data_IF_176454964405
#
_entry.id   IF_176454964405
#
_cell.length_a   1.000
_cell.length_b   1.000
_cell.length_c   1.000
_cell.angle_alpha   90.00
_cell.angle_beta   90.00
_cell.angle_gamma   90.00
#
_symmetry.space_group_name_H-M   'P 1'
#
loop_
_entity.id
_entity.type
_entity.pdbx_description
1 polymer ?
#
# COMPACT_ATOMS: atom_id res chain seq x y z
N UNK A 1 -15.39 -3.57 18.21
CA UNK A 1 -14.05 -3.11 17.06
C UNK A 1 -14.41 -1.68 16.88
N UNK A 2 -13.38 -0.60 17.15
CA UNK A 2 -13.76 1.00 16.64
C UNK A 2 -13.81 0.67 15.31
N UNK A 3 -13.87 1.41 14.17
CA UNK A 3 -13.91 2.02 12.92
C UNK A 3 -12.33 2.51 12.72
N UNK A 4 -11.39 2.42 13.21
CA UNK A 4 -10.11 2.80 13.39
C UNK A 4 -9.32 1.34 13.31
N UNK A 5 -9.82 0.39 14.34
CA UNK A 5 -9.28 -0.51 14.44
C UNK A 5 -9.27 -1.67 13.16
N UNK A 6 -10.55 -1.44 12.90
CA UNK A 6 -10.95 -2.19 11.33
C UNK A 6 -9.95 -1.84 10.21
N UNK A 7 -10.10 -0.36 10.40
CA UNK A 7 -9.12 0.04 8.82
C UNK A 7 -7.81 -0.36 8.66
N UNK A 8 -7.60 -0.60 9.97
CA UNK A 8 -6.24 -0.82 10.94
C UNK A 8 -6.20 -2.28 10.09
N UNK A 9 -6.93 -3.01 10.18
CA UNK A 9 -7.40 -4.55 10.15
C UNK A 9 -6.85 -4.62 8.27
N UNK A 10 -7.05 -4.03 7.83
CA UNK A 10 -7.53 -3.90 6.39
C UNK A 10 -5.79 -3.13 5.64
N UNK A 11 -5.48 -2.44 6.30
CA UNK A 11 -3.85 -1.63 6.11
C UNK A 11 -3.28 -2.98 6.76
N UNK A 12 -3.24 -3.73 7.16
CA UNK A 12 -2.53 -4.87 7.72
C UNK A 12 -2.60 -6.10 6.62
N UNK A 13 -3.81 -6.69 6.43
CA UNK A 13 -3.80 -7.43 5.30
C UNK A 13 -3.44 -7.29 3.65
N UNK A 14 -3.38 -5.74 3.70
CA UNK A 14 -2.81 -5.39 2.05
C UNK A 14 -1.29 -5.35 1.95
N UNK A 15 -0.57 -4.96 3.59
CA UNK A 15 1.28 -5.11 3.33
C UNK A 15 1.31 -6.76 3.15
N UNK A 16 -0.05 -7.59 4.00
CA UNK A 16 0.73 -9.18 3.79
C UNK A 16 0.66 -9.63 2.37
N UNK A 17 -1.33 -9.45 1.97
CA UNK A 17 -1.12 -9.92 0.29
C UNK A 17 0.47 -9.44 -0.73
N UNK A 18 0.93 -8.13 -0.76
CA UNK A 18 1.94 -8.09 -1.71
C UNK A 18 3.67 -8.54 -0.98
N UNK A 19 3.58 -9.19 0.56
CA UNK A 19 4.98 -9.55 0.72
C UNK A 19 4.81 -10.90 1.49
N UNK A 20 6.03 -11.08 0.74
CA UNK A 20 6.40 -13.18 1.31
C UNK A 20 7.63 -13.07 0.49
N UNK A 21 8.27 -14.23 0.44
CA UNK A 21 9.73 -14.94 -0.45
C UNK A 21 9.44 -14.85 -1.51
N UNK A 22 10.07 -14.50 -2.64
CA UNK A 22 10.36 -14.98 -4.50
C UNK A 22 9.14 -16.26 -4.43
N UNK A 23 8.54 -15.51 -5.53
CA UNK A 23 7.30 -16.76 -5.80
C UNK A 23 5.96 -15.91 -6.04
N UNK A 24 5.24 -16.53 -7.13
CA UNK A 24 3.59 -15.70 -7.04
C UNK A 24 3.05 -15.22 -5.70
N UNK A 25 2.31 -14.53 -5.88
CA UNK A 25 1.51 -14.06 -4.54
C UNK A 25 -0.55 -14.16 -4.80
N UNK A 26 -0.39 -15.05 -3.82
CA UNK A 26 -2.17 -14.90 -3.56
C UNK A 26 -2.88 -14.07 -3.55
N UNK A 27 -3.79 -13.29 -4.56
CA UNK A 27 -4.84 -12.87 -4.68
C UNK A 27 -6.21 -12.80 -4.67
N UNK A 28 -6.17 -14.06 -3.82
CA UNK A 28 -7.50 -14.33 -3.46
C UNK A 28 -8.26 -13.89 -2.89
N UNK A 29 -7.94 -13.16 -1.81
CA UNK A 29 -8.43 -12.08 -0.64
C UNK A 29 -8.68 -10.63 -1.00
N UNK A 30 -8.38 -10.18 -2.50
CA UNK A 30 -7.80 -8.99 -3.11
C UNK A 30 -9.53 -8.13 -2.68
N UNK A 31 -10.29 -8.39 -2.96
CA UNK A 31 -11.90 -8.44 -2.56
C UNK A 31 -11.83 -7.99 -1.41
N UNK A 32 -11.91 -8.76 -0.19
CA UNK A 32 -11.78 -7.92 0.86
C UNK A 32 -11.17 -7.05 1.43
N UNK A 33 -10.68 -6.66 0.57
CA UNK A 33 -9.49 -5.57 0.98
C UNK A 33 -9.65 -4.36 0.20
N UNK A 34 -9.57 -4.61 -1.39
CA UNK A 34 -10.53 -3.19 -2.16
C UNK A 34 -12.03 -3.37 -2.70
N UNK A 35 -12.51 -2.14 -2.77
CA UNK A 35 -13.12 -2.14 -3.55
C UNK A 35 -12.98 -3.05 -5.35
N UNK A 36 -13.71 -3.69 -5.59
CA UNK A 36 -13.10 -3.88 -7.33
C UNK A 36 -12.80 -2.81 -8.38
N UNK A 37 -13.20 -1.74 -8.05
CA UNK A 37 -12.90 -0.33 -9.25
C UNK A 37 -11.64 0.26 -8.52
N UNK A 38 -11.22 -0.12 -7.55
CA UNK A 38 -10.06 0.57 -6.49
C UNK A 38 -8.76 0.90 -7.97
N UNK A 39 -8.00 1.92 -7.16
CA UNK A 39 -7.15 2.26 -8.02
C UNK A 39 -6.02 2.32 -7.00
N UNK A 40 -4.93 1.57 -8.21
CA UNK A 40 -3.45 1.58 -7.10
C UNK A 40 -2.75 2.58 -8.24
N UNK A 41 -1.76 3.46 -7.59
CA UNK A 41 -0.69 4.49 -8.36
C UNK A 41 0.31 4.71 -7.69
N UNK A 42 1.07 4.72 -8.97
CA UNK A 42 2.21 4.64 -8.27
C UNK A 42 2.94 5.86 -8.79
N UNK A 43 3.81 6.63 -8.15
CA UNK A 43 4.40 8.16 -8.42
C UNK A 43 6.18 7.67 -8.50
N UNK A 44 6.55 9.23 -9.21
CA UNK A 44 8.37 9.06 -9.07
C UNK A 44 8.52 10.14 -9.72
N UNK A 45 9.45 10.25 -10.30
CA UNK A 45 10.34 11.57 -11.04
C UNK A 45 11.22 10.44 -11.84
N UNK A 46 10.85 11.17 -13.40
CA UNK A 46 11.81 10.56 -14.37
C UNK A 46 13.23 10.86 -14.22
N UNK A 47 13.98 10.66 -15.25
CA UNK A 47 15.27 11.21 -15.20
C UNK A 47 15.86 12.26 -15.38
N UNK A 48 14.73 13.39 -15.77
CA UNK A 48 14.75 15.31 -15.80
C UNK A 48 14.34 15.07 -14.38
N UNK A 49 13.61 14.91 -13.67
CA UNK A 49 13.42 14.90 -12.24
C UNK A 49 12.13 15.45 -12.70
N UNK A 50 11.09 14.97 -13.55
CA UNK A 50 9.71 15.51 -13.79
C UNK A 50 8.76 14.12 -13.83
N UNK A 51 7.70 14.49 -12.82
CA UNK A 51 6.49 13.56 -12.08
C UNK A 51 6.10 12.88 -13.01
N UNK A 52 5.47 11.94 -12.72
CA UNK A 52 5.17 10.28 -13.33
C UNK A 52 3.91 9.84 -12.37
N UNK A 53 2.60 9.66 -12.79
CA UNK A 53 2.03 8.62 -12.12
C UNK A 53 1.40 7.53 -13.08
N UNK A 54 1.41 6.18 -12.60
CA UNK A 54 1.08 5.21 -12.99
C UNK A 54 -0.37 4.56 -12.71
N UNK A 55 -1.70 4.56 -13.16
CA UNK A 55 -3.01 4.37 -12.42
C UNK A 55 -3.24 2.96 -12.93
N UNK A 56 -3.56 2.39 -11.77
CA UNK A 56 -3.64 1.05 -11.96
C UNK A 56 -4.92 0.09 -11.53
N UNK A 57 -5.82 -0.72 -12.06
CA UNK A 57 -6.67 -1.16 -11.20
C UNK A 57 -6.33 -2.79 -11.06
N UNK A 58 -6.59 -3.35 -10.23
CA UNK A 58 -6.43 -4.48 -9.52
C UNK A 58 -5.58 -5.72 -10.03
N UNK A 59 -6.29 -5.36 -11.92
CA UNK A 59 -5.73 -6.57 -12.53
C UNK A 59 -4.32 -5.85 -12.56
N UNK A 60 -4.42 -5.13 -13.05
CA UNK A 60 -3.20 -4.21 -13.71
C UNK A 60 -2.00 -4.77 -12.73
N UNK A 61 -2.43 -4.00 -11.56
CA UNK A 61 -1.48 -4.08 -10.38
C UNK A 61 -0.71 -5.46 -9.98
N UNK A 62 -1.91 -7.12 -10.17
CA UNK A 62 -0.89 -7.81 -10.04
C UNK A 62 -0.44 -8.02 -11.10
N UNK A 63 -0.63 -7.96 -12.32
CA UNK A 63 0.26 -8.25 -13.90
C UNK A 63 1.13 -7.53 -14.06
N UNK A 64 1.24 -6.35 -13.43
CA UNK A 64 2.47 -5.62 -13.38
C UNK A 64 3.80 -5.74 -12.47
N UNK A 65 3.30 -6.44 -11.15
CA UNK A 65 4.34 -7.08 -10.35
C UNK A 65 4.54 -8.35 -10.44
N UNK A 66 3.49 -9.23 -11.11
CA UNK A 66 4.09 -10.55 -10.91
C UNK A 66 5.36 -11.16 -11.57
N UNK A 67 6.24 -10.87 -12.70
CA UNK A 67 7.75 -11.19 -12.46
C UNK A 67 8.71 -10.28 -11.52
N UNK A 68 8.43 -9.48 -11.05
CA UNK A 68 9.17 -8.47 -9.40
C UNK A 68 8.44 -9.81 -8.80
N UNK A 69 7.52 -10.22 -8.18
CA UNK A 69 7.60 -11.15 -7.03
C UNK A 69 7.97 -12.04 -7.58
N UNK A 70 7.74 -13.06 -8.36
CA UNK A 70 8.20 -14.29 -8.97
C UNK A 70 9.82 -14.37 -8.64
N UNK A 71 10.39 -13.36 -8.73
CA UNK A 71 12.49 -13.08 -8.76
C UNK A 71 12.84 -12.80 -7.53
N UNK A 72 11.86 -11.89 -6.79
CA UNK A 72 12.57 -11.43 -5.45
C UNK A 72 11.82 -11.97 -4.83
N UNK A 73 12.57 -11.81 -3.14
CA UNK A 73 11.73 -11.81 -1.94
C UNK A 73 11.98 -10.25 -1.58
N UNK A 74 10.35 -10.13 -1.21
CA UNK A 74 9.57 -8.53 -0.85
C UNK A 74 8.62 -8.84 0.42
N UNK A 75 9.51 -7.71 1.10
CA UNK A 75 8.55 -7.45 2.21
C UNK A 75 8.28 -5.68 2.53
N UNK A 76 7.08 -5.74 2.42
CA UNK A 76 6.50 -4.04 2.60
C UNK A 76 5.94 -4.29 3.85
N UNK A 77 7.22 -3.74 4.70
CA UNK A 77 6.26 -3.49 6.32
C UNK A 77 6.35 -2.32 6.71
N UNK A 78 5.12 -1.90 7.48
CA UNK A 78 4.76 -0.55 8.19
C UNK A 78 5.42 -0.05 9.26
N UNK A 79 5.41 1.17 9.27
CA UNK A 79 6.32 1.90 10.44
C UNK A 79 5.82 2.54 10.66
N UNK A 80 4.78 2.83 10.57
CA UNK A 80 3.90 4.06 10.96
C UNK A 80 2.78 4.54 10.14
N UNK A 81 1.42 4.92 11.32
CA UNK A 81 0.01 5.53 10.35
C UNK A 81 -0.25 6.20 11.28
N UNK A 82 -1.26 6.88 10.51
CA UNK A 82 -2.39 7.97 10.51
C UNK A 82 -3.81 7.72 10.30
N UNK A 83 -4.58 7.65 11.03
CA UNK A 83 -5.99 7.06 10.16
C UNK A 83 -6.76 8.40 10.60
N UNK A 84 -7.56 8.59 9.65
CA UNK A 84 -9.00 9.66 9.85
C UNK A 84 -9.84 9.04 9.87
N UNK A 85 -10.94 8.96 10.48
CA UNK A 85 -12.61 8.48 10.09
C UNK A 85 -13.22 9.97 10.02
N UNK A 86 -14.28 9.41 8.87
CA UNK A 86 -15.62 10.68 8.81
C UNK A 86 -17.18 9.83 8.68
N UNK A 87 -18.02 9.36 8.97
CA UNK A 87 -19.12 8.96 8.86
C UNK A 87 -18.31 7.13 8.22
N UNK A 88 -19.00 7.37 6.91
CA UNK A 88 -18.49 6.14 5.90
C UNK A 88 -17.22 6.29 5.03
N UNK A 89 -16.52 7.36 5.24
CA UNK A 89 -15.16 7.59 4.27
C UNK A 89 -13.96 7.85 5.30
N UNK A 90 -12.36 7.38 5.42
CA UNK A 90 -11.53 7.51 5.71
C UNK A 90 -10.30 7.39 5.36
N UNK A 91 -9.19 7.65 5.20
CA UNK A 91 -7.78 7.84 4.90
C UNK A 91 -7.51 7.52 5.81
N UNK A 92 -5.86 7.26 5.37
CA UNK A 92 -4.68 7.12 6.24
C UNK A 92 -3.41 7.41 4.99
N UNK A 93 -2.49 7.76 5.86
CA UNK A 93 -1.29 7.58 5.58
C UNK A 93 -0.37 6.88 6.58
N UNK A 94 0.33 5.60 5.91
CA UNK A 94 1.02 4.42 5.99
C UNK A 94 2.24 4.64 5.39
N UNK A 95 3.09 4.76 6.37
CA UNK A 95 4.73 4.69 6.61
C UNK A 95 5.11 3.26 6.10
N UNK A 96 5.66 3.23 5.33
CA UNK A 96 6.49 1.72 4.74
C UNK A 96 8.40 1.81 5.00
N UNK A 97 8.61 0.78 4.95
CA UNK A 97 9.91 0.15 4.36
C UNK A 97 9.63 -0.87 3.27
N UNK A 98 10.40 -0.76 2.30
CA UNK A 98 10.71 -2.10 1.12
C UNK A 98 11.86 -3.04 1.64
N UNK A 99 11.61 -4.20 2.15
CA UNK A 99 13.02 -5.15 2.64
C UNK A 99 12.81 -6.15 1.89
N UNK A 100 14.18 -7.09 1.90
CA UNK A 100 14.47 -8.01 1.18
C UNK A 100 14.04 -9.11 2.42
N UNK A 101 14.05 -8.97 3.74
CA UNK A 101 13.71 -9.93 4.97
C UNK A 101 12.72 -8.81 5.91
N UNK A 102 11.78 -10.00 6.54
CA UNK A 102 10.91 -8.76 7.34
C UNK A 102 11.51 -8.14 8.57
N UNK A 103 12.70 -8.82 9.07
CA UNK A 103 14.08 -8.27 10.19
C UNK A 103 14.89 -7.36 9.36
N UNK A 104 14.96 -7.11 7.93
CA UNK A 104 16.25 -6.27 7.45
C UNK A 104 16.31 -5.00 8.02
N UNK A 105 17.45 -4.65 8.66
CA UNK A 105 17.29 -3.01 9.38
C UNK A 105 18.06 -2.32 7.62
N UNK A 106 17.98 -2.38 6.89
CA UNK A 106 18.95 -1.88 5.56
C UNK A 106 17.57 -1.95 4.61
N UNK A 107 16.34 -1.29 4.00
CA UNK A 107 15.20 -1.27 3.47
C UNK A 107 16.16 -0.75 2.22
N UNK A 108 15.09 -1.15 1.10
CA UNK A 108 15.72 -1.10 0.07
C UNK A 108 15.01 0.52 -0.02
N UNK A 109 14.22 1.05 0.06
CA UNK A 109 13.43 2.17 -0.28
C UNK A 109 12.16 2.26 1.08
N UNK A 110 11.88 3.44 1.47
CA UNK A 110 10.66 4.02 2.72
C UNK A 110 9.97 5.06 1.92
N UNK A 111 8.86 5.24 1.87
CA UNK A 111 7.64 5.82 1.48
C UNK A 111 6.46 5.59 2.06
N UNK A 112 5.46 6.10 1.31
CA UNK A 112 3.97 6.67 2.13
C UNK A 112 3.35 5.81 1.02
N UNK A 113 2.28 4.94 1.54
CA UNK A 113 0.88 4.98 0.93
C UNK A 113 0.00 5.98 1.46
N UNK A 114 -0.51 7.19 0.98
CA UNK A 114 -2.03 7.47 1.05
C UNK A 114 -3.44 6.79 0.43
N UNK A 115 -4.11 6.20 1.33
CA UNK A 115 -5.20 5.25 1.27
C UNK A 115 -6.34 5.84 1.51
N UNK A 116 -7.35 5.37 0.66
CA UNK A 116 -8.82 6.43 0.63
C UNK A 116 -9.63 5.10 1.00
N UNK A 117 -10.37 4.64 2.01
CA UNK A 117 -11.17 3.68 2.20
C UNK A 117 -13.02 4.51 2.42
N UNK A 118 -14.16 3.21 2.33
CA UNK A 118 -14.84 3.32 2.30
C UNK A 118 -15.71 2.47 3.08
N UNK A 119 -16.82 2.24 3.97
CA UNK A 119 -17.75 1.42 4.10
C UNK A 119 -18.62 1.49 3.35
N UNK A 120 -18.67 -0.22 2.85
CA UNK A 120 -19.63 -0.53 2.31
C UNK A 120 -20.96 -1.21 2.56
N UNK A 121 -22.18 -1.44 1.94
CA UNK A 121 -23.16 -2.27 2.80
C UNK A 121 -23.33 -3.32 3.45
N UNK A 122 -22.41 -3.86 3.88
CA UNK A 122 -21.86 -5.12 4.25
C UNK A 122 -21.46 -4.79 5.97
N UNK A 123 -21.10 -3.42 5.50
CA UNK A 123 -20.43 -3.03 7.09
C UNK A 123 -19.25 -2.88 7.26
N UNK A 124 -18.67 -2.90 5.93
CA UNK A 124 -17.31 -3.39 6.05
C UNK A 124 -16.40 -2.46 5.54
N UNK A 125 -15.09 -2.34 5.60
CA UNK A 125 -14.56 -0.93 5.26
C UNK A 125 -13.25 -1.67 4.28
N UNK A 126 -13.00 -1.27 2.99
CA UNK A 126 -12.24 -1.32 1.94
C UNK A 126 -11.61 -0.10 1.44
N UNK A 127 -10.48 -0.28 0.45
CA UNK A 127 -9.94 0.28 -0.11
C UNK A 127 -10.41 1.11 -1.40
N UNK A 128 -10.83 2.27 -1.47
CA UNK A 128 -11.09 2.31 -2.93
C UNK A 128 -9.87 3.31 -4.02
N UNK A 129 -8.77 3.78 -3.34
CA UNK A 129 -7.92 4.19 -3.67
C UNK A 129 -6.92 4.55 -3.18
N UNK A 130 -5.13 4.36 -3.52
CA UNK A 130 -4.29 4.30 -3.05
C UNK A 130 -2.77 4.51 -3.98
N UNK A 131 -2.49 5.73 -3.23
CA UNK A 131 -1.56 6.24 -4.02
C UNK A 131 -0.22 6.98 -3.12
N UNK A 132 1.25 5.99 -3.83
CA UNK A 132 2.62 6.13 -3.04
C UNK A 132 3.60 6.65 -3.50
N UNK A 133 4.54 7.79 -3.00
CA UNK A 133 6.09 7.97 -3.14
C UNK A 133 7.05 7.19 -2.30
N UNK A 134 8.12 7.50 -2.72
CA UNK A 134 9.42 7.12 -2.29
C UNK A 134 10.26 8.14 -1.81
N UNK A 135 11.27 8.08 -0.68
CA UNK A 135 11.83 9.40 -0.33
C UNK A 135 13.03 8.78 -1.25
N UNK A 136 13.52 10.02 -1.21
CA UNK A 136 14.66 10.09 -2.33
C UNK A 136 15.46 11.81 -1.59
N UNK A 137 16.63 11.75 -2.48
CA UNK A 137 17.00 13.41 -1.95
C UNK A 137 16.35 14.56 -1.57
N UNK A 138 16.38 14.66 -0.60
CA UNK A 138 16.00 16.14 -0.55
C UNK A 138 14.42 15.94 0.26
N UNK A 139 14.40 14.26 0.28
CA UNK A 139 12.36 13.95 0.74
C UNK A 139 12.61 12.77 1.49
N UNK A 140 12.11 13.19 2.71
CA UNK A 140 12.20 11.95 3.72
C UNK A 140 11.10 12.01 4.68
N UNK A 141 10.65 10.67 5.04
CA UNK A 141 9.34 10.00 5.51
C UNK A 141 9.46 11.48 7.09
N UNK A 142 7.75 11.82 7.10
CA UNK A 142 7.23 13.09 8.59
C UNK A 142 7.15 12.22 9.83
N UNK A 143 7.23 12.90 10.62
CA UNK A 143 6.58 12.33 11.90
C UNK A 143 5.20 12.57 11.90
N UNK A 144 5.13 11.18 12.04
CA UNK A 144 3.36 11.72 12.21
C UNK A 144 3.10 11.58 13.67
N UNK A 145 3.82 12.24 14.31
CA UNK A 145 3.46 12.54 15.82
C UNK A 145 3.41 11.34 16.63
#
# INVERSE_FOLDING_TARGET
MTDEEAIGRVIDAMYAMVSGPKGPRDWSRQRDVFHQDARQMRTGLDANGKPWIKIMGLNDYSSDTRDFFAQNDFFEVEIGRRIRVFGNIADAWSLYEARTAPDDTNPERRGINAIQFYRGEDGRWRIMSMIWDNERPGLKLPDLG
#
